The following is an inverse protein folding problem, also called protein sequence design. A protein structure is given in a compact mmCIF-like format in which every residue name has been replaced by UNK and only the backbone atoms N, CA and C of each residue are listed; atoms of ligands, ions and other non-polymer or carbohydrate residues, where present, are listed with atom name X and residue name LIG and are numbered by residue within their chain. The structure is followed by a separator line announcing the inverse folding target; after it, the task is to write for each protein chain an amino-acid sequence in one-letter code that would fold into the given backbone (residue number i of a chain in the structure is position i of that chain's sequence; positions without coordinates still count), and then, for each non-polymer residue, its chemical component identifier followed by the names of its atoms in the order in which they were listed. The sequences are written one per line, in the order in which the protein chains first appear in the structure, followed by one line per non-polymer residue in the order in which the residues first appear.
data_IF_231751977612
#
_entry.id   IF_231751977612
#
_cell.length_a   1.000
_cell.length_b   1.000
_cell.length_c   1.000
_cell.angle_alpha   90.00
_cell.angle_beta   90.00
_cell.angle_gamma   90.00
#
_symmetry.space_group_name_H-M   'P 1'
#
loop_
_entity.id
_entity.type
_entity.pdbx_description
1 polymer ?
#
# COMPACT_ATOMS: atom_id res chain seq x y z
N UNK A 1 -13.33 -1.08 1.51
CA UNK A 1 -13.21 -1.01 0.52
C UNK A 1 -11.57 -2.03 0.66
N UNK A 2 -11.84 -3.22 2.02
CA UNK A 2 -10.32 -4.13 2.48
C UNK A 2 -10.41 -4.79 1.84
N UNK A 3 -11.92 -5.79 1.54
CA UNK A 3 -11.99 -7.29 0.66
C UNK A 3 -11.16 -7.04 -0.51
N UNK A 4 -11.07 -6.26 -0.93
CA UNK A 4 -10.85 -5.74 -2.50
C UNK A 4 -8.99 -6.40 -2.58
N UNK A 5 -7.96 -5.43 -1.44
CA UNK A 5 -6.96 -6.45 -1.36
C UNK A 5 -6.16 -7.22 -0.97
N UNK A 6 -7.00 -7.87 -0.46
CA UNK A 6 -7.01 -8.95 0.60
C UNK A 6 -7.23 -10.10 -0.63
N UNK A 7 -8.43 -10.13 -1.55
CA UNK A 7 -8.96 -11.29 -2.03
C UNK A 7 -7.67 -10.74 -3.13
N UNK A 8 -6.89 -9.83 -3.85
CA UNK A 8 -5.90 -9.67 -4.92
C UNK A 8 -4.95 -10.64 -4.37
N UNK A 9 -4.48 -10.27 -2.86
CA UNK A 9 -3.37 -11.19 -2.00
C UNK A 9 -3.23 -12.33 -2.00
N UNK A 10 -4.41 -12.91 -2.20
CA UNK A 10 -5.10 -14.53 -2.01
C UNK A 10 -4.80 -15.04 -3.27
N UNK A 11 -5.50 -14.08 -4.22
CA UNK A 11 -5.47 -14.37 -5.87
C UNK A 11 -4.21 -14.50 -6.34
N UNK A 12 -2.89 -13.73 -6.04
CA UNK A 12 -1.73 -13.79 -6.78
C UNK A 12 -0.72 -14.52 -6.05
N UNK A 13 -1.12 -14.95 -4.14
CA UNK A 13 -0.26 -16.02 -3.96
C UNK A 13 -1.00 -17.72 -4.28
N UNK A 14 -1.90 -17.97 -5.14
CA UNK A 14 -2.58 -18.97 -5.43
C UNK A 14 -2.51 -19.08 -6.81
N UNK A 15 -1.83 -18.04 -7.88
CA UNK A 15 -1.46 -18.32 -9.29
C UNK A 15 0.24 -18.37 -8.90
N UNK A 16 0.85 -17.56 -8.62
CA UNK A 16 2.41 -17.49 -8.37
C UNK A 16 3.39 -18.20 -7.21
N UNK A 17 2.70 -18.31 -6.51
CA UNK A 17 2.97 -18.93 -4.69
C UNK A 17 3.62 -17.65 -4.09
N UNK A 18 4.40 -17.88 -3.06
CA UNK A 18 4.78 -17.06 -2.05
C UNK A 18 6.27 -16.08 -3.25
N UNK A 19 5.75 -14.88 -3.27
CA UNK A 19 7.25 -14.16 -3.34
C UNK A 19 8.70 -13.87 -2.97
N UNK A 20 9.47 -14.02 -3.69
CA UNK A 20 11.03 -14.04 -3.66
C UNK A 20 11.02 -13.65 -2.42
N UNK A 21 11.77 -14.31 -0.74
CA UNK A 21 12.02 -13.45 0.17
C UNK A 21 12.76 -11.87 -0.01
N UNK A 22 12.40 -10.89 0.13
CA UNK A 22 13.47 -9.54 0.10
C UNK A 22 13.62 -9.66 1.56
N UNK A 23 14.59 -8.59 1.35
CA UNK A 23 15.54 -8.60 2.57
C UNK A 23 14.38 -7.55 3.83
N UNK A 24 14.30 -8.32 4.09
CA UNK A 24 13.40 -7.47 5.84
C UNK A 24 14.15 -6.93 7.10
N UNK A 25 14.34 -5.67 6.82
CA UNK A 25 15.52 -4.87 7.78
C UNK A 25 15.33 -5.21 9.31
N UNK A 26 13.98 -5.25 9.35
CA UNK A 26 13.99 -6.28 11.15
C UNK A 26 13.63 -7.38 11.46
N UNK A 27 14.03 -8.31 10.62
CA UNK A 27 14.01 -9.71 10.49
C UNK A 27 14.90 -10.24 11.82
N UNK A 28 16.23 -9.40 12.27
CA UNK A 28 16.33 -9.51 13.71
C UNK A 28 15.78 -9.14 14.74
N UNK A 29 14.53 -8.43 14.63
CA UNK A 29 13.81 -7.74 15.96
C UNK A 29 12.77 -8.87 16.29
N UNK A 30 12.41 -8.32 17.72
CA UNK A 30 11.28 -9.43 18.51
C UNK A 30 9.77 -9.18 17.69
N UNK A 31 9.15 -10.20 17.39
CA UNK A 31 7.80 -10.05 16.65
C UNK A 31 6.82 -9.32 16.91
N UNK A 32 7.06 -8.50 17.94
CA UNK A 32 5.79 -7.77 18.34
C UNK A 32 6.64 -6.33 17.67
N UNK A 33 7.77 -6.00 17.93
CA UNK A 33 8.61 -4.78 17.03
C UNK A 33 8.41 -4.80 15.12
N UNK A 34 8.48 -6.18 14.73
CA UNK A 34 7.77 -6.17 13.07
C UNK A 34 6.68 -5.95 13.54
N UNK A 35 5.48 -6.54 14.22
CA UNK A 35 4.28 -6.59 14.02
C UNK A 35 3.74 -5.12 14.26
N UNK A 36 4.36 -4.12 15.12
CA UNK A 36 4.49 -2.86 15.02
C UNK A 36 4.52 -1.88 13.96
N UNK A 37 5.97 -1.77 13.39
CA UNK A 37 6.54 -1.43 12.49
C UNK A 37 5.95 -2.10 11.31
N UNK A 38 5.98 -3.09 10.43
CA UNK A 38 5.40 -4.14 9.22
C UNK A 38 4.24 -3.47 9.30
N UNK A 39 3.22 -3.50 10.02
CA UNK A 39 1.49 -3.50 9.75
C UNK A 39 0.73 -2.22 10.11
N UNK A 40 1.55 -1.07 11.34
CA UNK A 40 0.90 -0.23 11.82
C UNK A 40 2.02 1.24 10.75
N UNK A 41 3.23 1.27 12.11
CA UNK A 41 3.96 2.38 11.22
C UNK A 41 4.10 2.53 9.94
N UNK A 42 4.73 1.81 9.56
CA UNK A 42 5.14 1.42 7.90
C UNK A 42 4.36 2.08 7.29
N UNK A 43 3.02 1.33 7.25
CA UNK A 43 1.74 1.86 6.52
C UNK A 43 1.31 3.20 6.52
N UNK A 44 1.13 3.25 7.88
CA UNK A 44 0.49 4.86 8.40
C UNK A 44 1.67 6.05 7.34
N UNK A 45 3.40 5.48 7.24
CA UNK A 45 4.26 6.62 7.36
C UNK A 45 4.11 6.90 5.47
N UNK A 46 3.92 5.45 4.84
CA UNK A 46 3.16 5.36 3.52
C UNK A 46 2.62 5.51 3.06
N UNK A 47 1.54 5.76 4.04
CA UNK A 47 -0.35 6.26 3.11
C UNK A 47 0.01 7.93 3.23
N UNK A 48 1.15 8.50 4.19
CA UNK A 48 1.15 9.71 4.31
C UNK A 48 2.07 10.61 2.68
N UNK A 49 3.00 9.36 2.80
CA UNK A 49 4.43 10.38 1.59
C UNK A 49 3.88 9.46 0.09
N UNK A 50 3.17 8.66 -0.09
CA UNK A 50 2.84 7.40 -1.20
C UNK A 50 1.23 7.84 -1.74
N UNK A 51 0.45 8.44 -0.38
CA UNK A 51 -0.89 8.85 -1.23
C UNK A 51 -1.02 10.20 -1.05
N UNK A 52 -1.57 10.42 0.05
CA UNK A 52 -1.93 12.06 0.63
C UNK A 52 -1.21 12.76 0.16
N UNK A 53 0.16 12.82 0.24
CA UNK A 53 1.10 14.11 -0.24
C UNK A 53 1.18 14.11 -1.57
N UNK A 54 1.64 13.65 -2.29
CA UNK A 54 1.18 13.34 -4.29
C UNK A 54 -0.16 13.85 -4.42
N UNK A 55 -0.96 12.88 -3.92
CA UNK A 55 -2.63 13.64 -4.36
C UNK A 55 -2.64 15.02 -4.23
N UNK A 56 -2.60 15.26 -2.96
CA UNK A 56 -3.23 16.64 -2.08
C UNK A 56 -2.33 17.77 -3.22
N UNK A 57 -1.04 17.42 -3.47
CA UNK A 57 -0.11 18.77 -4.04
C UNK A 57 -0.53 18.39 -5.36
N UNK A 58 -0.87 17.58 -5.73
CA UNK A 58 -1.53 17.64 -7.23
C UNK A 58 -2.79 18.02 -7.88
N UNK A 59 -3.43 17.52 -7.01
CA UNK A 59 -5.02 18.03 -6.88
C UNK A 59 -5.26 19.33 -6.57
N UNK A 60 -4.34 19.40 -5.31
CA UNK A 60 -5.14 20.81 -5.03
C UNK A 60 -4.19 21.74 -5.09
N UNK A 61 -2.80 21.60 -5.51
CA UNK A 61 -2.04 22.97 -5.39
C UNK A 61 -1.53 23.29 -7.03
N UNK A 62 -1.69 22.01 -7.99
CA UNK A 62 -1.39 21.39 -9.25
C UNK A 62 -2.83 21.82 -10.07
N UNK A 63 -4.20 21.78 -9.36
CA UNK A 63 -5.46 21.97 -9.66
C UNK A 63 -5.55 20.59 -10.97
N UNK A 64 -5.05 19.76 -11.10
CA UNK A 64 -4.60 18.59 -11.59
C UNK A 64 -5.82 17.52 -11.80
N UNK A 65 -6.37 17.00 -12.79
CA UNK A 65 -7.35 15.88 -12.37
C UNK A 65 -6.93 14.51 -11.39
N UNK A 66 -8.09 14.02 -10.60
CA UNK A 66 -8.04 13.57 -9.79
C UNK A 66 -7.32 11.94 -10.71
N UNK A 67 -7.24 11.88 -12.05
CA UNK A 67 -6.69 10.62 -12.24
C UNK A 67 -5.64 10.94 -12.81
N UNK A 68 -5.17 12.21 -12.52
CA UNK A 68 -3.25 12.19 -13.00
C UNK A 68 -2.81 12.23 -11.51
N UNK A 69 -3.09 12.41 -10.42
CA UNK A 69 -3.11 12.21 -8.91
C UNK A 69 -2.85 11.36 -8.45
N UNK A 70 -3.43 10.11 -8.76
CA UNK A 70 -3.40 9.01 -8.95
C UNK A 70 -2.33 8.50 -9.12
N UNK A 71 -2.50 8.37 -11.30
CA UNK A 71 -1.39 7.63 -11.45
C UNK A 71 0.08 8.67 -11.29
N UNK A 72 0.60 9.13 -10.62
CA UNK A 72 1.70 9.66 -10.19
C UNK A 72 2.04 9.19 -8.77
N UNK A 73 0.58 9.61 -7.48
CA UNK A 73 0.77 8.77 -6.18
C UNK A 73 1.25 7.09 -6.75
N UNK A 74 0.49 6.32 -7.79
CA UNK A 74 0.65 5.20 -7.80
C UNK A 74 2.14 5.10 -8.67
N UNK A 75 2.68 5.57 -9.47
CA UNK A 75 4.09 5.58 -9.89
C UNK A 75 5.01 5.89 -9.11
N UNK A 76 5.10 7.00 -8.15
CA UNK A 76 5.61 7.09 -6.90
C UNK A 76 6.16 5.87 -5.80
N UNK A 77 4.44 5.51 -5.53
CA UNK A 77 4.49 4.51 -4.42
C UNK A 77 5.27 2.99 -4.88
N UNK A 78 5.17 3.11 -5.97
CA UNK A 78 5.83 1.70 -6.72
C UNK A 78 7.15 1.72 -6.78
N UNK A 79 8.03 3.07 -6.98
CA UNK A 79 8.96 3.27 -7.79
C UNK A 79 10.19 3.46 -6.26
N UNK A 80 9.05 3.93 -5.42
CA UNK A 80 9.74 3.63 -3.85
C UNK A 80 10.13 2.61 -3.38
N UNK A 81 9.47 1.68 -3.54
CA UNK A 81 9.64 0.22 -3.04
C UNK A 81 10.91 -0.52 -3.71
N UNK A 82 11.53 -0.52 -4.92
CA UNK A 82 12.71 -0.51 -5.98
C UNK A 82 12.75 -1.74 -6.19
N UNK A 83 11.61 -2.76 -6.12
CA UNK A 83 11.63 -4.14 -7.09
C UNK A 83 11.68 -4.09 -8.43
N UNK A 84 12.74 -4.92 -8.56
CA UNK A 84 12.54 -5.18 -10.06
C UNK A 84 11.67 -6.03 -10.90
N UNK A 85 11.67 -7.35 -9.87
CA UNK A 85 11.32 -8.69 -9.94
C UNK A 85 9.86 -8.43 -9.92
N UNK A 86 8.59 -9.67 -10.36
CA UNK A 86 7.36 -9.90 -9.91
C UNK A 86 6.77 -9.12 -9.18
N UNK A 87 7.47 -8.94 -8.00
CA UNK A 87 6.73 -8.30 -6.85
C UNK A 87 6.50 -6.48 -7.00
N UNK A 88 7.04 -5.78 -7.93
CA UNK A 88 6.69 -4.73 -8.41
C UNK A 88 5.54 -5.12 -9.24
N UNK A 89 4.75 -5.81 -9.63
CA UNK A 89 3.26 -6.45 -10.08
C UNK A 89 2.29 -6.12 -8.88
N UNK A 90 2.64 -6.58 -8.12
CA UNK A 90 1.78 -6.69 -6.66
C UNK A 90 2.09 -5.33 -5.79
N UNK A 91 3.09 -4.52 -5.86
CA UNK A 91 3.19 -3.03 -5.18
C UNK A 91 2.52 -2.68 -6.36
N UNK A 92 2.03 -2.51 -7.43
CA UNK A 92 2.01 -1.26 -8.60
C UNK A 92 0.32 -1.34 -8.53
N UNK A 93 -0.58 -2.66 -8.43
CA UNK A 93 -1.61 -3.44 -7.93
C UNK A 93 -2.24 -2.90 -6.42
N UNK A 94 -1.64 -3.27 -5.49
CA UNK A 94 -1.67 -2.64 -4.15
C UNK A 94 -1.39 -1.00 -4.32
N UNK A 95 -0.51 -0.48 -4.84
CA UNK A 95 -0.81 1.18 -5.04
C UNK A 95 -2.11 1.00 -5.28
N UNK A 96 -2.36 1.39 -6.87
CA UNK A 96 -3.58 1.32 -7.25
C UNK A 96 -5.01 1.09 -6.36
N UNK A 97 -5.17 -0.06 -5.59
CA UNK A 97 -6.20 -0.01 -4.52
C UNK A 97 -6.35 1.16 -3.66
N UNK A 98 -4.82 1.21 -3.06
CA UNK A 98 -4.58 2.34 -1.84
C UNK A 98 -5.04 3.89 -2.73
N UNK A 99 -4.88 4.02 -4.07
CA UNK A 99 -5.06 4.91 -4.53
C UNK A 99 -6.48 5.87 -4.42
N UNK A 100 -7.26 4.33 -5.07
CA UNK A 100 -8.57 4.32 -5.31
C UNK A 100 -9.04 4.68 -3.80
N UNK A 101 -8.87 3.77 -2.79
CA UNK A 101 -9.58 4.31 -1.56
C UNK A 101 -9.25 5.38 -1.30
N UNK A 102 -8.26 5.80 -1.35
CA UNK A 102 -8.13 7.54 -1.01
C UNK A 102 -8.76 8.48 -1.64
N UNK A 103 -8.42 8.31 -2.78
CA UNK A 103 -9.47 9.03 -3.47
C UNK A 103 -11.11 9.39 -3.37
N UNK A 104 -11.83 7.51 -3.67
CA UNK A 104 -13.14 7.47 -3.23
C UNK A 104 -13.59 8.37 -1.93
N UNK A 105 -12.79 8.09 -0.68
CA UNK A 105 -12.97 8.69 0.45
C UNK A 105 -12.86 10.03 0.66
N UNK A 106 -11.84 10.99 0.12
CA UNK A 106 -11.85 12.00 -0.18
C UNK A 106 -13.00 12.77 -1.12
N UNK A 107 -13.31 12.20 -2.20
CA UNK A 107 -14.36 12.73 -2.42
C UNK A 107 -15.71 12.03 -1.96
N UNK A 108 -15.82 11.49 -1.00
CA UNK A 108 -17.33 11.67 0.28
C UNK A 108 -16.70 12.40 1.00
N UNK A 109 -16.16 13.23 1.38
CA UNK A 109 -15.76 14.01 2.40
C UNK A 109 -15.17 12.72 3.69
N UNK A 110 -15.27 11.83 3.16
CA UNK A 110 -14.52 10.69 4.39
C UNK A 110 -13.61 10.89 5.47
N UNK A 111 -12.96 9.86 5.74
CA UNK A 111 -11.39 9.77 6.40
C UNK A 111 -10.63 9.51 5.59
N UNK A 112 -9.77 9.66 4.54
CA UNK A 112 -9.30 9.11 3.47
C UNK A 112 -7.72 8.62 3.79
N UNK A 113 -7.02 9.59 4.76
CA UNK A 113 -5.73 8.69 5.60
C UNK A 113 -6.22 7.56 6.50
N UNK A 114 -7.58 7.91 6.99
CA UNK A 114 -7.76 6.32 8.26
C UNK A 114 -8.04 4.91 7.10
N UNK A 115 -9.02 5.43 6.13
CA UNK A 115 -9.32 4.57 5.67
C UNK A 115 -8.23 3.59 4.37
N UNK A 116 -7.34 4.57 4.09
CA UNK A 116 -5.86 3.95 2.80
C UNK A 116 -5.02 3.27 4.01
N UNK A 117 -4.50 4.17 5.27
CA UNK A 117 -3.94 3.22 6.53
C UNK A 117 -4.38 1.96 6.93
N UNK A 118 -5.69 1.73 7.35
CA UNK A 118 -6.28 0.70 7.81
C UNK A 118 -6.43 -0.63 6.38
N UNK A 119 -6.25 -0.16 5.22
CA UNK A 119 -6.47 -1.02 4.49
C UNK A 119 -4.95 -1.71 3.79
N UNK A 120 -4.08 -0.54 4.23
CA UNK A 120 -2.87 -0.97 3.89
C UNK A 120 -2.20 -1.69 5.35
N UNK A 121 -2.59 -1.52 6.32
CA UNK A 121 -2.39 -2.31 7.55
C UNK A 121 -2.85 -3.55 7.48
N UNK A 122 -3.65 -3.54 7.28
CA UNK A 122 -4.77 -5.17 7.41
C UNK A 122 -3.85 -6.03 6.10
N UNK A 123 -3.71 -5.22 4.88
CA UNK A 123 -3.18 -6.04 3.69
C UNK A 123 -1.33 -6.67 3.97
N UNK A 124 -0.89 -5.73 5.28
CA UNK A 124 0.56 -6.05 5.60
C UNK A 124 0.43 -6.83 6.75
N UNK A 125 -0.05 -7.19 7.52
CA UNK A 125 -0.61 -8.24 8.33
C UNK A 125 -0.69 -9.57 7.54
N UNK A 126 -2.01 -9.83 6.86
CA UNK A 126 -2.17 -10.70 5.56
C UNK A 126 -0.84 -11.26 5.17
N UNK A 127 -0.75 -10.24 4.40
CA UNK A 127 1.23 -11.04 3.85
C UNK A 127 2.39 -11.56 5.15
N UNK A 128 2.06 -11.02 5.80
CA UNK A 128 3.13 -10.95 7.22
C UNK A 128 2.24 -12.36 7.79
N UNK A 129 0.77 -12.86 8.02
CA UNK A 129 0.41 -14.05 8.35
C UNK A 129 0.53 -15.08 7.27
N UNK A 130 0.62 -14.72 5.70
CA UNK A 130 0.71 -15.65 4.67
C UNK A 130 2.39 -16.66 4.80
N UNK A 131 3.37 -15.35 4.84
CA UNK A 131 5.00 -15.99 5.36
C UNK A 131 5.35 -16.64 6.64
N UNK A 132 4.25 -16.31 7.55
CA UNK A 132 4.81 -17.04 8.48
C UNK A 132 4.04 -18.45 8.81
N UNK A 133 3.02 -19.12 8.09
CA UNK A 133 2.80 -20.38 7.81
C UNK A 133 3.52 -20.61 7.13
#
# INVERSE_FOLDING_TARGET
MFFGQIALIFAQYALWGPPAPHKNPLADKPIPVQLFFITILMPFLETIVGQWLPIRLIDGVFRSSWRVAAAASIALFTLMHGYVDRAVATILLGAAVLAAVFIVEAKRNGRPILSTWLTHALANACVLSLQHI
#
